data_IF_440849070447
#
_entry.id   IF_440849070447
#
_cell.length_a   1.000
_cell.length_b   1.000
_cell.length_c   1.000
_cell.angle_alpha   90.00
_cell.angle_beta   90.00
_cell.angle_gamma   90.00
#
_symmetry.space_group_name_H-M   'P 1'
#
loop_
_entity.id
_entity.type
_entity.pdbx_description
1 polymer ?
#
# COMPACT_ATOMS: atom_id res chain seq x y z
N UNK A 1 -23.11 10.85 -3.25
CA UNK A 1 -22.22 9.72 -2.55
C UNK A 1 -20.80 9.86 -2.91
N UNK A 2 -20.41 9.64 -1.63
CA UNK A 2 -18.43 9.05 -1.19
C UNK A 2 -18.27 7.83 -0.77
N UNK A 3 -17.68 7.20 -2.18
CA UNK A 3 -17.41 5.41 -1.79
C UNK A 3 -15.67 5.60 -1.63
N UNK A 4 -15.43 4.92 -0.22
CA UNK A 4 -14.19 4.85 -0.01
C UNK A 4 -13.57 3.22 0.08
N UNK A 5 -12.22 3.08 -0.42
CA UNK A 5 -12.31 1.73 -0.98
C UNK A 5 -10.72 1.27 -1.05
N UNK A 6 -10.03 0.59 -0.06
CA UNK A 6 -8.66 -0.02 -0.72
C UNK A 6 -8.59 -0.84 -2.28
N UNK A 7 -7.90 -0.86 -3.04
CA UNK A 7 -7.79 -1.32 -4.10
C UNK A 7 -5.80 -1.90 -4.34
N UNK A 8 -5.77 -2.62 -4.80
CA UNK A 8 -4.22 -3.23 -5.20
C UNK A 8 -4.10 -2.72 -7.12
N UNK A 9 -3.48 -2.14 -7.31
CA UNK A 9 -3.54 -1.54 -8.33
C UNK A 9 -3.35 -2.73 -9.48
N UNK A 10 -3.96 -3.22 -10.76
CA UNK A 10 -3.56 -4.13 -11.22
C UNK A 10 -4.02 -3.54 -12.46
N UNK A 11 -3.47 -3.33 -13.44
CA UNK A 11 -3.24 -2.55 -14.84
C UNK A 11 -4.26 -3.28 -15.57
N UNK A 12 -4.94 -4.87 -15.25
CA UNK A 12 -5.75 -5.49 -16.28
C UNK A 12 -7.14 -5.33 -15.45
N UNK A 13 -7.16 -4.98 -15.11
CA UNK A 13 -8.68 -5.50 -13.72
C UNK A 13 -9.51 -3.91 -13.17
N UNK A 14 -8.62 -2.73 -13.34
CA UNK A 14 -9.22 -1.43 -12.85
C UNK A 14 -10.78 -1.08 -13.18
N UNK A 15 -11.39 -1.60 -14.57
CA UNK A 15 -13.06 -1.11 -15.00
C UNK A 15 -12.91 -2.44 -15.92
N UNK A 16 -13.94 -3.64 -15.35
CA UNK A 16 -14.64 -4.07 -16.10
C UNK A 16 -16.15 -3.28 -16.43
N UNK A 17 -16.07 -3.20 -17.40
CA UNK A 17 -17.38 -2.45 -18.11
C UNK A 17 -18.44 -3.03 -17.87
N UNK A 18 -19.34 -2.37 -16.85
CA UNK A 18 -21.22 -2.89 -16.74
C UNK A 18 -21.68 -3.44 -18.11
N UNK A 19 -21.23 -3.79 -18.75
CA UNK A 19 -22.22 -4.32 -20.06
C UNK A 19 -22.21 -5.70 -19.85
N UNK A 20 -21.58 -6.71 -19.17
CA UNK A 20 -22.13 -7.87 -19.37
C UNK A 20 -23.38 -8.04 -18.29
N UNK A 21 -24.13 -8.46 -18.92
CA UNK A 21 -25.58 -9.23 -17.98
C UNK A 21 -24.88 -9.94 -17.68
N UNK A 22 -25.22 -9.99 -15.78
CA UNK A 22 -24.89 -10.61 -15.02
C UNK A 22 -26.40 -10.95 -14.11
N UNK A 23 -26.85 -12.18 -14.40
CA UNK A 23 -27.98 -12.59 -13.61
C UNK A 23 -28.35 -12.53 -12.09
N UNK A 24 -29.16 -11.48 -11.63
CA UNK A 24 -29.76 -11.68 -10.28
C UNK A 24 -29.24 -12.44 -9.46
N UNK A 25 -28.75 -11.96 -8.18
CA UNK A 25 -28.62 -12.99 -6.67
C UNK A 25 -30.02 -13.47 -6.40
N UNK A 26 -30.46 -14.20 -5.63
CA UNK A 26 -31.54 -14.66 -5.19
C UNK A 26 -31.52 -14.13 -3.59
N UNK A 27 -32.64 -13.93 -3.09
CA UNK A 27 -33.05 -13.22 -1.54
C UNK A 27 -32.85 -14.17 -0.65
N UNK A 28 -31.94 -13.45 0.47
CA UNK A 28 -31.80 -14.50 1.74
C UNK A 28 -32.89 -14.44 2.47
N UNK A 29 -33.28 -15.55 2.59
CA UNK A 29 -34.24 -16.28 3.69
C UNK A 29 -34.54 -14.94 5.37
N UNK A 30 -35.31 -14.66 5.67
CA UNK A 30 -35.72 -14.07 6.41
C UNK A 30 -36.28 -15.42 7.85
N UNK A 31 -35.47 -14.92 8.68
CA UNK A 31 -35.49 -15.93 9.82
C UNK A 31 -35.82 -15.08 11.15
N UNK A 32 -37.29 -15.41 11.49
CA UNK A 32 -37.90 -13.93 12.56
C UNK A 32 -37.14 -14.73 14.01
N UNK A 33 -37.65 -13.49 14.76
CA UNK A 33 -37.14 -13.61 16.31
C UNK A 33 -37.59 -14.39 17.68
N UNK A 34 -37.59 -14.89 18.69
CA UNK A 34 -38.31 -16.22 19.07
C UNK A 34 -37.11 -15.22 20.92
N UNK A 35 -37.74 -14.73 21.70
CA UNK A 35 -37.92 -14.52 23.08
C UNK A 35 -36.27 -15.08 23.79
N UNK A 36 -35.40 -14.56 24.74
CA UNK A 36 -35.08 -14.36 26.06
C UNK A 36 -35.08 -15.46 26.99
N UNK A 37 -33.69 -16.00 27.37
CA UNK A 37 -33.88 -16.05 28.94
C UNK A 37 -32.37 -15.63 28.65
N UNK A 38 -32.31 -15.32 30.44
CA UNK A 38 -30.80 -14.95 31.32
C UNK A 38 -29.87 -15.58 31.89
N UNK A 39 -28.68 -15.41 31.93
CA UNK A 39 -28.45 -15.40 32.89
C UNK A 39 -26.74 -14.69 32.92
N UNK A 40 -26.65 -13.74 33.91
CA UNK A 40 -25.70 -12.86 33.80
C UNK A 40 -24.36 -13.13 34.63
N UNK A 41 -22.87 -13.52 33.75
CA UNK A 41 -21.94 -14.45 35.23
C UNK A 41 -20.73 -13.17 34.17
N UNK A 42 -20.29 -12.01 35.26
CA UNK A 42 -19.60 -10.99 35.29
C UNK A 42 -18.23 -11.70 35.89
N UNK A 43 -17.49 -11.96 35.26
CA UNK A 43 -16.12 -12.52 35.47
C UNK A 43 -14.93 -11.00 35.77
N UNK A 44 -14.71 -11.45 36.39
CA UNK A 44 -13.96 -10.28 37.15
C UNK A 44 -12.58 -9.70 35.82
N UNK A 45 -12.78 -8.51 35.18
CA UNK A 45 -11.48 -7.59 34.43
C UNK A 45 -10.37 -7.98 35.11
N UNK A 46 -8.76 -8.50 35.27
CA UNK A 46 -8.04 -8.31 35.95
C UNK A 46 -7.29 -7.41 35.10
N UNK A 47 -7.53 -5.86 35.68
CA UNK A 47 -6.79 -4.72 35.44
C UNK A 47 -5.28 -4.92 35.93
N UNK A 48 -4.71 -5.18 34.30
CA UNK A 48 -2.85 -4.89 34.54
C UNK A 48 -2.82 -5.52 32.88
N UNK A 49 -3.58 -4.63 31.81
CA UNK A 49 -2.96 -4.90 30.54
C UNK A 49 -2.19 -3.11 30.41
N UNK A 50 -1.01 -3.47 30.36
CA UNK A 50 -0.23 -2.31 30.17
C UNK A 50 0.16 -2.61 28.63
N UNK A 51 -0.37 -1.65 27.98
CA UNK A 51 -0.35 -1.60 26.51
C UNK A 51 1.26 -1.35 26.06
N UNK A 52 1.22 -2.22 25.79
CA UNK A 52 2.89 -2.60 25.28
C UNK A 52 2.86 -1.53 24.03
N UNK A 53 3.67 -0.32 23.81
CA UNK A 53 3.47 0.64 22.83
C UNK A 53 4.01 -0.27 21.34
N UNK A 54 4.23 0.43 20.07
CA UNK A 54 4.39 -0.17 18.67
C UNK A 54 6.34 0.05 19.01
N UNK A 55 6.52 -1.45 18.88
CA UNK A 55 7.92 -1.29 18.68
C UNK A 55 8.73 -0.63 17.63
N UNK A 56 10.24 -0.10 17.94
CA UNK A 56 10.73 0.33 17.34
C UNK A 56 11.70 -0.04 16.42
N UNK A 57 11.95 -1.26 16.96
CA UNK A 57 13.29 -2.45 16.34
C UNK A 57 12.55 -3.77 16.13
N UNK A 58 13.48 -4.57 15.38
CA UNK A 58 13.11 -6.17 15.29
C UNK A 58 13.22 -7.06 16.69
N UNK A 59 13.72 -6.63 17.14
CA UNK A 59 14.20 -7.43 18.68
C UNK A 59 13.13 -7.29 19.69
N UNK A 60 12.87 -5.27 19.84
CA UNK A 60 11.59 -5.32 20.35
C UNK A 60 10.57 -6.06 20.01
N UNK A 61 10.33 -6.17 18.91
CA UNK A 61 9.10 -6.64 18.02
C UNK A 61 8.82 -8.73 18.66
N UNK A 62 10.20 -9.08 18.62
CA UNK A 62 10.19 -10.21 18.87
C UNK A 62 10.24 -10.60 20.61
N UNK A 63 10.36 -9.66 21.57
CA UNK A 63 11.31 -9.72 22.77
C UNK A 63 9.50 -9.58 23.33
N UNK A 64 8.97 -8.62 22.50
CA UNK A 64 7.41 -8.37 23.21
C UNK A 64 6.16 -9.62 23.64
N UNK A 65 4.92 -9.23 24.31
CA UNK A 65 4.46 -10.05 24.72
C UNK A 65 3.72 -10.59 23.22
N UNK A 66 3.50 -9.09 22.10
CA UNK A 66 3.01 -9.85 21.41
C UNK A 66 3.40 -9.95 20.01
N UNK A 67 5.15 -10.44 20.44
CA UNK A 67 5.72 -11.21 19.24
C UNK A 67 5.07 -12.04 18.16
N UNK A 68 4.32 -12.82 18.57
CA UNK A 68 3.56 -13.71 17.73
C UNK A 68 3.03 -12.62 16.51
N UNK A 69 2.26 -12.18 16.56
CA UNK A 69 1.22 -10.90 15.85
C UNK A 69 2.08 -9.90 15.44
N UNK A 70 3.31 -9.53 15.81
CA UNK A 70 4.27 -8.93 14.89
C UNK A 70 4.78 -9.89 13.77
N UNK A 71 5.56 -11.31 14.26
CA UNK A 71 6.01 -12.57 12.96
C UNK A 71 5.20 -12.52 12.53
N UNK A 72 4.00 -12.94 12.34
CA UNK A 72 2.59 -12.97 11.49
C UNK A 72 2.56 -11.62 10.30
N UNK A 73 2.73 -10.58 11.39
CA UNK A 73 2.71 -9.50 10.17
C UNK A 73 4.01 -9.05 9.59
N UNK A 74 5.50 -9.82 9.92
CA UNK A 74 6.09 -9.80 9.18
C UNK A 74 6.27 -10.52 7.94
N UNK A 75 5.60 -11.44 8.38
CA UNK A 75 5.00 -12.62 7.62
C UNK A 75 4.50 -12.99 6.36
N UNK A 76 3.38 -11.86 6.76
CA UNK A 76 2.49 -11.13 5.61
C UNK A 76 3.25 -10.31 4.77
N UNK A 77 4.24 -9.40 5.66
CA UNK A 77 4.91 -8.47 4.08
C UNK A 77 6.00 -9.29 3.60
N UNK A 78 6.66 -10.00 4.52
CA UNK A 78 7.87 -10.47 3.19
C UNK A 78 6.83 -12.04 2.04
N UNK A 79 5.76 -12.23 2.19
CA UNK A 79 5.21 -12.80 1.39
C UNK A 79 4.64 -12.23 -0.13
N UNK A 80 3.79 -10.65 0.60
CA UNK A 80 3.33 -9.77 -0.70
C UNK A 80 4.75 -9.50 -1.31
N UNK A 81 6.24 -9.73 -0.71
CA UNK A 81 7.60 -8.60 -1.34
C UNK A 81 7.50 -10.02 -2.08
N UNK A 82 8.18 -11.07 -1.78
CA UNK A 82 8.32 -12.65 -2.73
C UNK A 82 7.45 -12.73 -3.68
N UNK A 83 5.77 -12.57 -3.54
CA UNK A 83 4.78 -12.56 -4.39
C UNK A 83 5.03 -11.75 -5.83
N UNK A 84 5.52 -10.01 -5.18
CA UNK A 84 6.02 -9.38 -6.27
C UNK A 84 7.58 -9.20 -7.16
N UNK A 85 8.20 -10.25 -6.89
CA UNK A 85 9.62 -10.91 -7.10
C UNK A 85 10.35 -9.28 -7.07
N UNK A 86 10.01 -8.71 -6.08
CA UNK A 86 10.53 -7.01 -5.31
C UNK A 86 12.17 -7.17 -5.23
N UNK A 87 12.50 -8.27 -5.07
CA UNK A 87 14.15 -8.31 -5.12
C UNK A 87 14.36 -9.52 -5.89
N UNK A 88 15.87 -9.83 -5.94
CA UNK A 88 16.62 -11.46 -6.38
C UNK A 88 17.81 -11.10 -5.67
N UNK A 89 18.36 -12.73 -5.17
CA UNK A 89 19.83 -12.23 -4.42
C UNK A 89 20.89 -12.57 -5.20
N UNK A 90 21.45 -11.52 -5.15
CA UNK A 90 23.16 -11.38 -5.85
C UNK A 90 24.15 -10.82 -4.65
N UNK A 91 25.50 -11.70 -5.45
CA UNK A 91 27.07 -10.86 -5.01
C UNK A 91 26.47 -9.58 -5.40
N UNK A 92 27.07 -8.50 -3.91
CA UNK A 92 27.28 -6.98 -3.76
C UNK A 92 28.66 -7.05 -4.93
N UNK A 93 28.10 -6.01 -6.14
CA UNK A 93 29.16 -5.65 -6.87
C UNK A 93 30.46 -4.66 -6.22
N UNK A 94 31.71 -5.06 -6.57
CA UNK A 94 32.99 -4.16 -6.25
C UNK A 94 32.44 -2.51 -6.72
N UNK A 95 32.69 -1.75 -5.43
CA UNK A 95 32.53 -0.49 -5.60
C UNK A 95 31.16 -0.16 -5.29
N UNK A 96 29.80 -1.22 -5.09
CA UNK A 96 28.67 -0.52 -5.33
C UNK A 96 28.38 -0.74 -3.08
N UNK A 97 27.80 -0.08 -2.69
CA UNK A 97 27.21 0.23 -1.58
C UNK A 97 25.63 -0.78 -1.19
N UNK A 98 25.47 -1.74 -0.31
CA UNK A 98 23.83 -2.35 0.07
C UNK A 98 23.40 -0.97 1.05
N UNK A 99 22.07 -0.52 0.29
CA UNK A 99 21.26 0.13 1.50
C UNK A 99 21.09 -1.15 2.82
N UNK A 100 20.95 -0.19 4.11
CA UNK A 100 20.43 -1.10 5.14
C UNK A 100 18.51 -0.90 5.20
N UNK A 101 17.88 -1.73 5.63
CA UNK A 101 16.34 -1.80 5.56
C UNK A 101 16.48 -1.50 7.42
N UNK A 102 15.40 -1.72 7.39
CA UNK A 102 14.53 -1.75 8.97
C UNK A 102 13.00 -2.10 8.64
N UNK A 103 12.76 -2.52 9.90
CA UNK A 103 10.82 -2.68 10.26
C UNK A 103 10.32 -1.88 10.87
N UNK A 104 9.17 -1.17 9.65
CA UNK A 104 8.19 -0.05 11.03
C UNK A 104 7.20 -0.96 10.99
N UNK A 105 6.90 -0.82 12.60
CA UNK A 105 5.85 -1.40 13.06
C UNK A 105 4.45 -0.54 13.54
N UNK A 106 3.11 -1.10 12.96
CA UNK A 106 2.22 -0.02 13.71
C UNK A 106 0.91 -0.97 13.83
N UNK A 107 0.50 -0.32 14.96
CA UNK A 107 -0.95 -0.88 15.21
C UNK A 107 -1.98 -0.20 14.61
N UNK A 108 -3.22 -0.44 13.77
CA UNK A 108 -4.42 0.07 13.43
C UNK A 108 -5.27 -0.55 14.42
N UNK A 109 -6.09 0.58 14.78
CA UNK A 109 -7.88 0.12 15.47
C UNK A 109 -8.44 0.14 14.12
N UNK A 110 -9.27 -1.19 13.89
CA UNK A 110 -10.32 -1.04 12.79
C UNK A 110 -11.99 -0.77 13.50
N UNK A 111 -12.68 -0.56 12.25
CA UNK A 111 -13.54 -0.18 12.98
C UNK A 111 -14.74 -0.79 13.73
N UNK A 112 -14.63 -1.88 13.86
CA UNK A 112 -14.71 -3.27 15.23
C UNK A 112 -14.47 -3.14 16.44
N UNK A 113 -13.44 -2.12 16.55
CA UNK A 113 -12.43 -2.35 17.74
C UNK A 113 -11.28 -2.97 17.55
N UNK A 114 -11.27 -4.17 16.73
CA UNK A 114 -10.33 -4.96 16.84
C UNK A 114 -8.84 -4.58 16.50
N UNK A 115 -7.83 -4.65 17.19
CA UNK A 115 -6.32 -4.41 16.77
C UNK A 115 -5.52 -5.00 15.93
N UNK A 116 -5.40 -4.07 14.79
CA UNK A 116 -4.77 -5.17 13.50
C UNK A 116 -3.54 -5.13 13.55
N UNK A 117 -2.12 -5.67 13.55
CA UNK A 117 -1.00 -5.56 13.26
C UNK A 117 -0.02 -5.11 12.29
N UNK A 118 0.50 -4.25 11.45
CA UNK A 118 1.17 -3.64 10.44
C UNK A 118 2.68 -4.02 10.57
N UNK A 119 3.31 -4.51 9.69
CA UNK A 119 5.06 -4.57 9.84
C UNK A 119 5.01 -4.16 8.75
N UNK A 120 5.80 -2.93 7.92
CA UNK A 120 6.54 -2.57 6.38
C UNK A 120 7.73 -2.66 6.24
N UNK A 121 8.45 -3.72 5.55
CA UNK A 121 9.90 -3.50 5.28
C UNK A 121 10.36 -2.38 4.49
N UNK A 122 10.97 -1.05 5.14
CA UNK A 122 11.33 -0.14 4.47
C UNK A 122 13.05 0.15 4.48
N UNK A 123 13.67 0.71 3.26
CA UNK A 123 14.78 0.82 2.90
C UNK A 123 15.07 1.94 3.83
N UNK A 124 16.43 2.36 4.29
CA UNK A 124 17.37 3.43 4.99
C UNK A 124 17.11 4.78 3.44
N UNK A 125 16.40 5.01 3.08
CA UNK A 125 16.46 6.02 1.36
C UNK A 125 16.98 7.13 2.15
N UNK A 126 17.53 7.36 3.23
CA UNK A 126 18.45 8.40 3.57
C UNK A 126 19.77 8.23 3.26
N UNK A 127 20.28 7.07 3.02
CA UNK A 127 21.62 6.96 2.98
C UNK A 127 22.09 6.70 0.88
N UNK A 128 20.90 7.18 -0.01
CA UNK A 128 21.18 7.46 -1.08
C UNK A 128 21.68 8.17 -1.33
N UNK A 129 22.49 8.31 -2.28
CA UNK A 129 23.39 9.11 -2.97
C UNK A 129 22.86 9.93 -4.33
N UNK A 130 22.94 10.74 -4.74
CA UNK A 130 22.67 11.40 -6.16
C UNK A 130 23.59 10.91 -7.09
N UNK A 131 23.45 10.76 -8.04
CA UNK A 131 24.09 10.35 -9.46
C UNK A 131 24.91 9.04 -9.08
N UNK A 132 24.20 8.25 -7.97
CA UNK A 132 25.31 7.08 -7.70
C UNK A 132 23.20 5.84 -7.77
N UNK A 133 22.62 6.06 -6.95
CA UNK A 133 21.06 5.23 -6.41
C UNK A 133 20.14 5.57 -7.21
N UNK A 134 20.47 6.95 -7.65
CA UNK A 134 18.69 7.89 -8.01
C UNK A 134 19.45 8.92 -8.93
N UNK A 135 18.94 9.16 -10.00
CA UNK A 135 19.09 10.35 -10.98
C UNK A 135 18.27 11.97 -10.58
N UNK A 136 16.74 11.19 -10.15
CA UNK A 136 15.90 12.25 -10.28
C UNK A 136 14.86 11.78 -9.40
N UNK A 137 14.41 12.62 -8.66
CA UNK A 137 12.78 12.28 -7.33
C UNK A 137 12.04 13.05 -7.98
N UNK A 138 11.73 14.16 -8.48
CA UNK A 138 10.24 14.88 -8.78
C UNK A 138 9.11 14.22 -9.38
N UNK A 139 8.45 14.19 -8.27
CA UNK A 139 7.35 13.87 -8.32
C UNK A 139 5.90 14.83 -8.40
N UNK A 140 5.21 15.14 -9.42
CA UNK A 140 4.29 16.05 -9.35
C UNK A 140 3.54 15.98 -8.17
N UNK A 141 2.51 16.52 -7.50
CA UNK A 141 1.46 16.76 -6.43
C UNK A 141 0.23 17.23 -6.76
N UNK A 142 -1.03 16.44 -6.69
CA UNK A 142 -2.29 17.20 -7.02
C UNK A 142 -1.99 18.84 -6.14
N UNK A 143 -2.62 19.74 -6.84
CA UNK A 143 -2.87 20.65 -6.14
C UNK A 143 -4.51 21.11 -5.16
N UNK A 144 -4.56 21.85 -4.19
CA UNK A 144 -5.71 21.51 -3.54
C UNK A 144 -6.43 22.40 -4.51
N UNK A 145 -6.46 23.68 -5.23
CA UNK A 145 -7.21 24.12 -6.08
C UNK A 145 -8.05 23.22 -6.96
N UNK A 146 -7.14 22.11 -7.53
CA UNK A 146 -7.85 21.33 -8.06
C UNK A 146 -8.74 20.09 -8.04
N UNK A 147 -8.35 19.80 -6.37
CA UNK A 147 -9.23 18.90 -5.00
C UNK A 147 -10.84 19.69 -5.48
N UNK A 148 -10.34 20.50 -4.38
CA UNK A 148 -11.77 21.53 -4.43
C UNK A 148 -12.63 21.82 -5.79
N UNK A 149 -11.67 22.24 -6.68
CA UNK A 149 -12.75 22.66 -8.02
C UNK A 149 -13.59 21.15 -8.39
N UNK A 150 -12.80 19.62 -7.98
CA UNK A 150 -13.43 18.40 -8.45
C UNK A 150 -14.69 17.99 -7.39
N UNK A 151 -14.82 18.46 -6.22
CA UNK A 151 -15.46 18.61 -5.71
C UNK A 151 -16.59 18.92 -5.48
N UNK A 152 -16.50 20.45 -6.10
CA UNK A 152 -17.02 21.50 -6.02
C UNK A 152 -18.21 21.08 -7.58
N UNK A 153 -17.67 20.43 -8.19
CA UNK A 153 -18.36 20.44 -9.55
C UNK A 153 -18.77 18.93 -8.93
N UNK A 154 -18.59 17.94 -8.11
CA UNK A 154 -19.74 16.88 -7.73
C UNK A 154 -20.73 17.04 -7.22
N UNK A 155 -20.58 18.12 -6.20
CA UNK A 155 -21.58 18.73 -4.99
C UNK A 155 -22.66 19.33 -6.46
N UNK A 156 -22.26 20.11 -6.95
CA UNK A 156 -23.21 21.36 -8.05
C UNK A 156 -23.71 20.32 -8.58
N UNK A 157 -23.14 19.12 -9.17
CA UNK A 157 -24.19 18.62 -10.47
C UNK A 157 -24.45 16.89 -9.76
N UNK A 158 -24.18 17.09 -8.25
CA UNK A 158 -24.58 15.45 -7.42
C UNK A 158 -24.37 13.80 -8.09
N UNK A 159 -22.71 14.63 -8.13
CA UNK A 159 -22.02 13.10 -9.08
C UNK A 159 -21.46 12.59 -7.59
N UNK A 160 -21.20 11.41 -8.33
CA UNK A 160 -20.46 9.79 -7.05
C UNK A 160 -19.00 10.62 -7.18
N UNK A 161 -18.38 9.87 -6.42
CA UNK A 161 -16.79 10.47 -5.98
C UNK A 161 -16.81 8.69 -5.43
N UNK A 162 -15.57 8.35 -5.78
CA UNK A 162 -15.08 7.49 -5.58
C UNK A 162 -13.42 7.95 -5.30
N UNK A 163 -12.97 7.19 -3.97
CA UNK A 163 -11.68 7.43 -3.82
C UNK A 163 -10.75 6.09 -3.57
N UNK A 164 -9.74 5.72 -4.31
CA UNK A 164 -9.11 4.77 -4.22
C UNK A 164 -7.61 5.08 -3.55
N UNK A 165 -7.37 4.02 -2.34
CA UNK A 165 -6.21 4.06 -1.73
C UNK A 165 -5.57 2.79 -2.58
N UNK A 166 -4.27 3.02 -2.58
CA UNK A 166 -3.62 1.93 -3.32
C UNK A 166 -2.87 1.52 -1.99
N UNK A 167 -2.45 0.12 -2.07
CA UNK A 167 -1.80 -0.46 -0.81
C UNK A 167 -0.37 -0.81 -1.23
N UNK A 168 0.07 -0.47 -2.45
CA UNK A 168 0.91 -1.26 -2.93
C UNK A 168 1.52 -0.57 -3.98
N UNK A 169 1.63 0.93 -3.88
CA UNK A 169 1.82 1.48 -5.09
C UNK A 169 3.71 1.40 -5.84
N UNK A 170 4.23 1.58 -4.52
CA UNK A 170 5.77 1.32 -4.21
C UNK A 170 5.98 -0.26 -5.24
N UNK A 171 5.46 -1.62 -4.78
CA UNK A 171 6.21 -2.79 -5.26
C UNK A 171 5.61 -3.24 -6.33
N UNK A 172 4.78 -2.37 -6.86
CA UNK A 172 4.49 -2.92 -8.60
C UNK A 172 5.54 -2.37 -9.53
N UNK A 173 6.57 -1.97 -9.29
CA UNK A 173 7.21 -0.69 -10.40
C UNK A 173 8.51 -1.11 -10.46
N UNK A 174 8.94 -1.46 -11.48
CA UNK A 174 10.57 -1.55 -12.40
C UNK A 174 11.10 -0.37 -11.70
N UNK A 175 12.14 -0.78 -11.16
CA UNK A 175 13.19 0.13 -10.84
C UNK A 175 14.26 0.03 -12.02
N UNK A 176 14.70 1.88 -12.41
CA UNK A 176 15.38 1.99 -13.35
C UNK A 176 16.79 1.80 -13.20
N UNK A 177 16.96 2.08 -11.85
CA UNK A 177 18.22 2.53 -11.08
C UNK A 177 18.82 0.94 -10.62
N UNK A 178 19.69 0.58 -10.73
CA UNK A 178 20.34 -0.62 -9.85
C UNK A 178 20.75 -0.72 -8.23
N UNK A 179 19.64 -0.98 -7.52
CA UNK A 179 19.91 -0.94 -6.48
C UNK A 179 20.00 -2.11 -5.68
N UNK A 180 20.94 -1.78 -4.54
CA UNK A 180 21.19 -2.79 -3.21
C UNK A 180 20.69 -3.19 -2.51
N UNK A 181 20.35 -3.83 -1.31
CA UNK A 181 19.80 -3.70 -0.33
C UNK A 181 20.15 -4.91 0.71
N UNK A 182 20.47 -4.49 2.01
CA UNK A 182 20.51 -5.99 2.55
C UNK A 182 19.91 -6.65 2.82
N UNK A 183 19.65 -8.05 2.96
CA UNK A 183 18.66 -8.79 3.39
C UNK A 183 18.19 -8.32 4.93
N UNK A 184 16.71 -8.68 4.68
CA UNK A 184 15.80 -7.93 5.86
C UNK A 184 16.03 -8.62 6.87
N UNK A 185 16.06 -8.09 8.22
CA UNK A 185 16.19 -8.72 10.00
C UNK A 185 15.37 -10.08 10.07
N UNK A 186 16.01 -10.79 10.63
CA UNK A 186 14.84 -12.34 11.04
C UNK A 186 14.43 -12.93 9.66
N UNK A 187 15.06 -12.95 8.67
CA UNK A 187 14.69 -13.14 6.33
C UNK A 187 15.68 -13.40 6.16
N UNK A 188 16.63 -13.41 6.36
CA UNK A 188 18.07 -14.08 5.73
C UNK A 188 18.37 -15.47 5.48
N UNK A 189 18.47 -15.41 3.58
CA UNK A 189 18.71 -17.33 3.22
C UNK A 189 19.60 -18.11 4.49
N UNK A 190 19.68 -18.63 4.73
CA UNK A 190 20.50 -19.78 5.50
C UNK A 190 21.41 -20.39 4.26
N UNK A 191 22.67 -20.22 5.06
CA UNK A 191 23.68 -20.48 3.86
C UNK A 191 24.21 -19.32 3.18
N UNK A 192 23.61 -17.96 2.63
CA UNK A 192 23.72 -16.96 1.78
C UNK A 192 23.47 -15.53 2.69
N UNK A 193 24.13 -15.67 3.69
CA UNK A 193 24.14 -14.31 4.56
C UNK A 193 25.00 -13.49 4.04
N UNK A 194 25.99 -14.05 3.24
CA UNK A 194 26.79 -12.69 2.37
C UNK A 194 26.17 -11.95 1.17
N UNK A 195 25.14 -12.56 0.70
CA UNK A 195 24.38 -12.00 -0.26
C UNK A 195 23.50 -10.62 -0.32
N UNK A 196 23.27 -10.09 -1.27
CA UNK A 196 22.19 -8.79 -0.74
C UNK A 196 20.76 -8.94 -1.49
N UNK A 197 20.02 -8.45 -1.30
CA UNK A 197 19.07 -8.02 -2.62
C UNK A 197 19.52 -7.10 -3.22
N UNK A 198 19.36 -7.25 -4.64
CA UNK A 198 19.17 -6.57 -5.65
C UNK A 198 17.88 -6.75 -6.14
N UNK A 199 17.14 -5.36 -5.95
CA UNK A 199 15.80 -4.55 -5.86
C UNK A 199 15.60 -4.49 -7.66
N UNK A 200 14.46 -5.01 -7.63
CA UNK A 200 13.85 -5.56 -8.68
C UNK A 200 12.49 -3.93 -8.84
N UNK A 201 12.02 -4.27 -7.67
CA UNK A 201 11.00 -3.49 -7.91
C UNK A 201 11.08 -2.10 -6.40
N UNK A 202 10.73 -1.03 -6.63
CA UNK A 202 10.70 -0.07 -5.79
C UNK A 202 10.02 -0.26 -4.85
N UNK A 203 10.95 0.02 -3.50
CA UNK A 203 10.30 -0.63 -2.20
C UNK A 203 9.70 0.90 -1.00
N UNK A 204 9.78 0.89 -0.31
CA UNK A 204 9.39 2.38 0.89
C UNK A 204 10.15 2.53 0.89
N UNK A 205 10.34 4.14 0.92
CA UNK A 205 11.61 5.17 1.78
C UNK A 205 12.31 5.42 0.67
N UNK A 206 12.55 4.81 -0.61
CA UNK A 206 13.39 5.22 -1.67
C UNK A 206 12.87 6.45 -2.09
N UNK A 207 14.00 7.23 -2.52
CA UNK A 207 14.14 9.05 -3.09
C UNK A 207 13.00 8.87 -3.82
N UNK A 208 12.88 8.30 -5.15
CA UNK A 208 12.36 7.98 -6.41
C UNK A 208 11.07 7.17 -6.33
N UNK A 209 10.96 6.53 -5.27
CA UNK A 209 9.40 5.64 -5.01
C UNK A 209 8.15 6.51 -5.80
N UNK A 210 8.27 7.87 -5.51
CA UNK A 210 6.91 8.70 -5.58
C UNK A 210 7.01 9.30 -6.95
N UNK A 211 8.44 9.63 -7.94
CA UNK A 211 8.38 9.60 -9.06
C UNK A 211 8.10 8.57 -10.05
N UNK A 212 8.60 7.62 -9.72
CA UNK A 212 7.83 5.98 -10.95
C UNK A 212 6.76 5.89 -10.50
N UNK A 213 6.17 6.36 -9.61
CA UNK A 213 4.34 6.24 -9.38
C UNK A 213 3.58 6.69 -10.52
N UNK A 214 3.94 8.30 -10.21
CA UNK A 214 3.46 8.87 -10.98
C UNK A 214 3.63 8.59 -12.69
N UNK A 215 4.81 8.11 -13.22
CA UNK A 215 5.08 7.74 -14.41
C UNK A 215 4.27 7.17 -14.88
N UNK A 216 4.50 5.40 -13.85
CA UNK A 216 3.59 4.32 -14.49
C UNK A 216 1.98 4.87 -14.19
N UNK A 217 1.23 5.70 -13.28
CA UNK A 217 -0.26 5.69 -13.06
C UNK A 217 -0.41 7.18 -14.01
N UNK A 218 0.46 8.01 -14.42
CA UNK A 218 0.20 8.38 -15.80
C UNK A 218 0.51 7.71 -17.28
N UNK A 219 1.65 6.93 -17.55
CA UNK A 219 1.41 5.91 -18.45
C UNK A 219 0.08 4.98 -18.60
N UNK A 220 -0.43 4.64 -17.41
CA UNK A 220 -1.70 4.05 -17.28
C UNK A 220 -3.20 4.42 -17.84
N UNK A 221 -2.74 5.53 -17.25
CA UNK A 221 -4.21 6.60 -17.07
C UNK A 221 -4.18 7.22 -18.89
N UNK A 222 -3.08 7.75 -18.98
CA UNK A 222 -2.83 8.02 -20.76
C UNK A 222 -3.06 5.97 -21.34
N UNK A 223 -2.62 5.51 -21.59
CA UNK A 223 -3.00 4.06 -22.09
C UNK A 223 -4.55 3.70 -22.22
N UNK A 224 -5.63 4.06 -21.21
CA UNK A 224 -6.76 4.22 -21.12
C UNK A 224 -7.41 5.38 -21.57
N UNK A 225 -6.93 6.14 -22.47
CA UNK A 225 -7.71 6.98 -23.04
C UNK A 225 -8.05 8.73 -22.06
N UNK A 226 -7.13 8.54 -20.76
CA UNK A 226 -7.78 10.12 -20.18
C UNK A 226 -6.87 10.86 -20.87
N UNK A 227 -6.86 12.13 -20.93
CA UNK A 227 -6.57 13.14 -20.76
C UNK A 227 -5.92 13.79 -19.55
N UNK A 228 -4.35 14.40 -19.66
CA UNK A 228 -3.78 14.93 -18.65
C UNK A 228 -4.20 16.26 -18.39
N UNK A 229 -4.57 17.03 -17.34
CA UNK A 229 -5.07 18.51 -17.67
C UNK A 229 -3.13 19.13 -17.68
N UNK A 230 -3.15 20.25 -18.33
CA UNK A 230 -2.08 21.38 -18.33
C UNK A 230 -1.89 22.18 -17.18
N UNK A 231 -3.23 22.29 -16.55
CA UNK A 231 -3.24 22.97 -15.33
C UNK A 231 -2.83 22.35 -13.83
N UNK A 232 -3.15 21.04 -14.14
CA UNK A 232 -2.30 19.98 -12.62
C UNK A 232 -2.12 18.57 -13.41
N UNK A 233 -0.99 18.11 -13.50
CA UNK A 233 -0.33 17.30 -14.01
C UNK A 233 -0.81 15.83 -13.42
N UNK A 234 -1.60 15.98 -12.11
CA UNK A 234 -1.93 14.81 -11.38
C UNK A 234 -3.65 15.02 -11.53
N UNK A 235 -4.27 15.86 -12.63
CA UNK A 235 -5.57 15.62 -13.00
C UNK A 235 -5.60 14.98 -14.46
N UNK A 236 -6.45 14.47 -14.81
CA UNK A 236 -6.50 13.16 -15.83
C UNK A 236 -8.41 13.33 -16.02
N UNK A 237 -8.67 13.71 -17.41
CA UNK A 237 -10.20 13.81 -17.49
C UNK A 237 -10.41 12.78 -18.87
N UNK A 238 -11.63 12.09 -19.08
CA UNK A 238 -11.92 11.44 -20.11
C UNK A 238 -12.85 11.64 -20.32
N UNK A 239 -13.38 11.69 -21.77
CA UNK A 239 -14.55 12.25 -22.20
C UNK A 239 -15.72 11.22 -22.34
N UNK A 240 -17.07 10.59 -21.76
CA UNK A 240 -17.73 9.98 -22.36
C UNK A 240 -19.06 10.08 -22.39
N UNK A 241 -19.07 9.62 -23.98
CA UNK A 241 -20.47 10.55 -25.17
C UNK A 241 -20.48 11.99 -24.35
N UNK A 242 -21.74 12.14 -23.40
CA UNK A 242 -22.30 13.11 -22.68
C UNK A 242 -21.60 13.60 -21.48
N UNK A 243 -20.76 12.55 -20.94
CA UNK A 243 -20.49 12.66 -19.54
C UNK A 243 -18.76 12.78 -19.49
N UNK A 244 -18.28 13.25 -18.59
CA UNK A 244 -16.71 13.17 -18.03
C UNK A 244 -16.33 12.55 -16.91
N UNK A 245 -15.39 11.60 -16.99
CA UNK A 245 -14.69 11.44 -15.59
C UNK A 245 -13.81 11.46 -15.64
N UNK A 246 -13.30 12.62 -13.96
CA UNK A 246 -12.47 13.20 -13.88
C UNK A 246 -11.56 12.04 -12.44
N UNK A 247 -10.15 12.20 -12.40
CA UNK A 247 -9.48 10.78 -12.31
C UNK A 247 -7.95 11.60 -11.60
#
# INVERSE_FOLDING_TARGET
MIRSRDVVFNEKVMYKDRNTQVSEPEEPEYFGPNDVSENRVLEPVNQNDEEQGEPECYDEAYQGKDASKWELAMKDEMKSLISNQTWELAKLPEGKKALQNKWVFRIKEEHDGSKRYKARLVVKGFQQIEGIDYSEIFSPVVKLTTIRLVLSIVAAKGLYLEQLDEKTAFLHRDLEEEIYMQQPEGFAEDGKEELVCRLTKSLYSLKQASRQWYKKFDGFMQGNGYLRCNADHCCYFKKVKSSFIIG
#
